data_IF_726845721503
#
_entry.id   IF_726845721503
#
_cell.length_a   1.000
_cell.length_b   1.000
_cell.length_c   1.000
_cell.angle_alpha   90.00
_cell.angle_beta   90.00
_cell.angle_gamma   90.00
#
_symmetry.space_group_name_H-M   'P 1'
#
loop_
_entity.id
_entity.type
_entity.pdbx_description
1 polymer ?
2 non-polymer ?
3 water ?
#
# COMPACT_ATOMS: atom_id res chain seq x y z
N UNK A 1 -5.09 -2.82 -9.78
CA UNK A 1 -5.50 -4.07 -9.07
C UNK A 1 -4.38 -4.49 -8.16
N UNK A 2 -4.62 -5.53 -7.36
CA UNK A 2 -3.58 -6.06 -6.48
C UNK A 2 -2.38 -6.58 -7.27
N UNK A 3 -2.57 -6.99 -8.52
CA UNK A 3 -1.45 -7.44 -9.37
C UNK A 3 -0.45 -6.32 -9.61
N UNK A 4 -0.94 -5.13 -9.95
CA UNK A 4 -0.05 -4.01 -10.16
C UNK A 4 0.60 -3.57 -8.86
N UNK A 5 -0.19 -3.50 -7.81
CA UNK A 5 0.32 -3.10 -6.50
C UNK A 5 1.43 -4.06 -6.06
N UNK A 6 1.19 -5.36 -6.19
CA UNK A 6 2.18 -6.34 -5.76
C UNK A 6 3.48 -6.23 -6.54
N UNK A 7 3.37 -5.98 -7.84
CA UNK A 7 4.55 -5.81 -8.69
C UNK A 7 5.32 -4.54 -8.29
N UNK A 8 4.61 -3.43 -8.12
CA UNK A 8 5.22 -2.19 -7.66
C UNK A 8 5.98 -2.38 -6.37
N UNK A 9 5.39 -3.09 -5.42
CA UNK A 9 6.04 -3.32 -4.14
C UNK A 9 7.31 -4.14 -4.32
N UNK A 10 7.27 -5.17 -5.17
CA UNK A 10 8.51 -5.93 -5.45
C UNK A 10 9.56 -5.02 -6.07
N UNK A 11 9.14 -4.23 -7.05
CA UNK A 11 10.07 -3.35 -7.79
C UNK A 11 10.78 -2.35 -6.86
N UNK A 12 10.01 -1.74 -5.96
CA UNK A 12 10.54 -0.68 -5.09
C UNK A 12 11.20 -1.21 -3.82
N UNK A 13 10.55 -2.17 -3.14
CA UNK A 13 11.05 -2.64 -1.84
C UNK A 13 11.89 -3.90 -1.88
N UNK A 14 11.81 -4.65 -2.98
CA UNK A 14 12.43 -5.96 -3.07
C UNK A 14 11.72 -7.05 -2.31
N UNK A 15 10.55 -6.75 -1.74
CA UNK A 15 9.82 -7.71 -0.90
C UNK A 15 8.59 -8.30 -1.57
N UNK A 16 8.21 -9.47 -1.08
CA UNK A 16 6.96 -10.13 -1.39
C UNK A 16 5.81 -9.39 -0.70
N UNK A 17 4.92 -8.81 -1.49
CA UNK A 17 3.86 -7.97 -0.94
C UNK A 17 2.96 -8.74 0.03
N UNK A 18 2.60 -9.97 -0.32
CA UNK A 18 1.69 -10.73 0.52
C UNK A 18 2.34 -11.10 1.85
N UNK A 19 3.54 -11.66 1.81
CA UNK A 19 4.14 -12.16 3.05
C UNK A 19 4.71 -11.05 3.93
N UNK A 20 5.19 -9.97 3.33
CA UNK A 20 5.77 -8.87 4.09
C UNK A 20 4.76 -7.79 4.50
N UNK A 21 3.75 -7.55 3.68
CA UNK A 21 2.79 -6.45 3.90
C UNK A 21 1.30 -6.86 3.85
N UNK A 22 1.01 -8.16 3.78
CA UNK A 22 -0.36 -8.60 3.71
C UNK A 22 -1.07 -8.55 5.05
N UNK A 23 -0.28 -8.56 6.12
CA UNK A 23 -0.81 -8.37 7.46
C UNK A 23 0.30 -7.77 8.30
N UNK A 24 0.40 -6.45 8.27
CA UNK A 24 1.42 -5.74 9.02
C UNK A 24 0.79 -4.57 9.75
N UNK A 25 1.00 -4.54 11.06
CA UNK A 25 0.51 -3.45 11.87
C UNK A 25 -1.00 -3.37 11.86
N UNK A 26 -1.48 -2.15 12.06
CA UNK A 26 -2.90 -1.83 12.13
C UNK A 26 -3.54 -1.39 10.83
N UNK A 27 -2.74 -1.27 9.76
CA UNK A 27 -3.27 -0.76 8.49
C UNK A 27 -2.91 -1.54 7.24
N UNK A 28 -1.82 -2.30 7.25
CA UNK A 28 -1.44 -3.08 6.07
C UNK A 28 -2.24 -4.39 6.06
N UNK A 29 -3.17 -4.52 5.11
CA UNK A 29 -3.94 -5.73 4.90
C UNK A 29 -5.44 -5.58 5.00
N UNK A 30 -6.13 -6.55 4.42
CA UNK A 30 -7.58 -6.61 4.42
C UNK A 30 -8.11 -6.56 5.85
N UNK A 31 -9.04 -5.65 6.08
CA UNK A 31 -9.69 -5.51 7.37
C UNK A 31 -8.90 -4.76 8.42
N UNK A 32 -7.64 -4.41 8.15
CA UNK A 32 -6.79 -3.74 9.13
C UNK A 32 -7.16 -2.26 9.25
N UNK A 33 -7.66 -1.86 10.42
CA UNK A 33 -7.78 -0.45 10.80
C UNK A 33 -7.22 -0.23 12.19
N UNK A 34 -6.75 0.99 12.40
CA UNK A 34 -6.20 1.40 13.67
C UNK A 34 -5.08 2.39 13.50
N UNK A 35 -4.70 3.02 14.60
CA UNK A 35 -3.62 3.98 14.57
C UNK A 35 -2.32 3.29 14.16
N UNK A 36 -1.56 3.89 13.24
CA UNK A 36 -0.30 3.29 12.81
C UNK A 36 0.68 3.04 13.94
N UNK A 37 1.36 1.90 13.88
CA UNK A 37 2.35 1.51 14.88
C UNK A 37 3.75 2.03 14.55
N UNK A 38 4.00 2.29 13.27
CA UNK A 38 5.29 2.77 12.79
C UNK A 38 5.15 3.37 11.38
N UNK A 39 6.26 3.73 10.76
CA UNK A 39 6.21 4.45 9.48
C UNK A 39 5.68 3.58 8.36
N UNK A 40 6.07 2.30 8.36
CA UNK A 40 5.55 1.35 7.37
C UNK A 40 4.03 1.28 7.46
N UNK A 41 3.52 1.12 8.67
CA UNK A 41 2.09 1.05 8.92
C UNK A 41 1.40 2.35 8.48
N UNK A 42 2.06 3.48 8.72
CA UNK A 42 1.52 4.76 8.31
C UNK A 42 1.39 4.81 6.80
N UNK A 43 2.39 4.29 6.08
CA UNK A 43 2.28 4.17 4.62
C UNK A 43 0.95 3.52 4.22
N UNK A 44 0.61 2.42 4.89
CA UNK A 44 -0.60 1.68 4.54
C UNK A 44 -1.86 2.44 4.90
N UNK A 45 -1.81 3.19 6.00
CA UNK A 45 -2.92 4.06 6.36
C UNK A 45 -3.18 5.11 5.29
N UNK A 46 -2.13 5.81 4.90
CA UNK A 46 -2.22 6.83 3.85
C UNK A 46 -2.79 6.22 2.56
N UNK A 47 -2.31 5.04 2.23
CA UNK A 47 -2.71 4.31 1.02
C UNK A 47 -4.20 4.05 1.03
N UNK A 48 -4.72 3.54 2.13
CA UNK A 48 -6.15 3.28 2.23
C UNK A 48 -6.95 4.57 2.17
N UNK A 49 -6.48 5.62 2.83
CA UNK A 49 -7.14 6.92 2.71
C UNK A 49 -7.22 7.34 1.24
N UNK A 50 -6.13 7.10 0.52
CA UNK A 50 -6.00 7.51 -0.87
C UNK A 50 -7.00 6.80 -1.77
N UNK A 51 -7.11 5.49 -1.66
CA UNK A 51 -7.91 4.79 -2.65
C UNK A 51 -9.37 4.70 -2.21
N UNK A 52 -9.64 4.83 -0.93
CA UNK A 52 -11.00 4.60 -0.46
C UNK A 52 -11.92 5.73 -0.88
N UNK A 53 -11.36 6.88 -1.23
CA UNK A 53 -12.16 8.01 -1.68
C UNK A 53 -12.64 7.88 -3.13
N UNK A 54 -12.05 6.95 -3.89
CA UNK A 54 -12.43 6.72 -5.27
C UNK A 54 -13.71 5.89 -5.38
N UNK A 55 -14.62 6.35 -6.21
CA UNK A 55 -15.97 5.79 -6.29
C UNK A 55 -16.24 5.06 -7.59
N UNK A 56 -15.38 5.24 -8.59
CA UNK A 56 -15.77 4.88 -9.95
C UNK A 56 -15.04 3.66 -10.49
N UNK A 57 -14.28 3.00 -9.63
CA UNK A 57 -13.52 1.82 -10.01
C UNK A 57 -13.09 1.07 -8.74
N UNK A 58 -12.57 -0.14 -8.93
CA UNK A 58 -12.27 -1.05 -7.83
C UNK A 58 -10.78 -1.29 -7.64
N UNK A 59 -10.27 -0.94 -6.47
CA UNK A 59 -8.83 -1.05 -6.18
C UNK A 59 -8.28 -2.46 -6.24
N UNK A 60 -9.10 -3.43 -5.87
CA UNK A 60 -8.60 -4.80 -5.79
C UNK A 60 -8.51 -5.46 -7.16
N UNK A 61 -9.52 -5.28 -8.00
CA UNK A 61 -9.64 -6.12 -9.20
C UNK A 61 -9.45 -5.43 -10.53
N UNK A 62 -9.61 -4.11 -10.59
CA UNK A 62 -9.47 -3.40 -11.86
C UNK A 62 -8.01 -3.14 -12.20
N UNK A 63 -7.55 -3.76 -13.28
CA UNK A 63 -6.19 -3.58 -13.74
C UNK A 63 -6.01 -2.22 -14.37
N UNK A 64 -4.79 -1.74 -14.33
CA UNK A 64 -4.42 -0.50 -14.99
C UNK A 64 -3.03 -0.61 -15.58
N UNK A 65 -2.70 0.35 -16.43
CA UNK A 65 -1.43 0.40 -17.14
C UNK A 65 -0.42 1.29 -16.43
N UNK A 66 0.76 0.74 -16.17
CA UNK A 66 1.88 1.54 -15.69
C UNK A 66 3.16 0.96 -16.27
N UNK A 67 4.23 1.74 -16.24
CA UNK A 67 5.54 1.26 -16.65
C UNK A 67 6.55 1.41 -15.52
N UNK A 68 7.44 0.42 -15.40
CA UNK A 68 8.63 0.50 -14.55
C UNK A 68 9.75 0.93 -15.50
N UNK A 69 9.99 2.24 -15.57
CA UNK A 69 10.85 2.85 -16.59
C UNK A 69 11.95 3.61 -15.88
N UNK A 70 13.20 3.35 -16.24
CA UNK A 70 14.35 3.97 -15.59
C UNK A 70 14.32 3.82 -14.07
N UNK A 71 13.92 2.61 -13.66
CA UNK A 71 13.90 2.18 -12.27
C UNK A 71 12.97 3.02 -11.39
N UNK A 72 11.87 3.49 -11.99
CA UNK A 72 10.79 4.17 -11.26
C UNK A 72 9.43 3.86 -11.88
N UNK A 73 8.36 4.18 -11.16
CA UNK A 73 7.00 3.92 -11.59
C UNK A 73 6.38 5.11 -12.30
N UNK A 74 5.84 4.85 -13.48
CA UNK A 74 5.09 5.86 -14.22
C UNK A 74 3.67 5.36 -14.51
N UNK A 75 2.68 6.06 -13.97
CA UNK A 75 1.28 5.74 -14.23
C UNK A 75 0.89 6.19 -15.64
N UNK A 76 0.53 5.23 -16.49
CA UNK A 76 0.23 5.49 -17.90
C UNK A 76 -1.17 5.00 -18.20
N UNK A 77 -2.11 5.46 -17.39
CA UNK A 77 -3.46 4.95 -17.45
C UNK A 77 -4.43 6.05 -17.89
N UNK A 78 -5.26 5.73 -18.88
CA UNK A 78 -6.21 6.68 -19.48
C UNK A 78 -7.50 6.85 -18.67
N UNK A 79 -7.94 5.79 -18.00
CA UNK A 79 -9.13 5.85 -17.16
C UNK A 79 -8.76 6.74 -15.98
N UNK A 80 -9.43 7.88 -15.80
CA UNK A 80 -9.12 8.79 -14.69
C UNK A 80 -9.14 8.14 -13.29
N UNK A 81 -10.13 7.30 -13.03
CA UNK A 81 -10.22 6.62 -11.74
C UNK A 81 -9.08 5.64 -11.60
N UNK A 82 -8.75 4.91 -12.66
CA UNK A 82 -7.64 3.94 -12.55
C UNK A 82 -6.29 4.65 -12.49
N UNK A 83 -6.19 5.84 -13.05
CA UNK A 83 -4.96 6.63 -12.93
C UNK A 83 -4.76 7.02 -11.45
N UNK A 84 -5.84 7.42 -10.79
CA UNK A 84 -5.79 7.74 -9.37
C UNK A 84 -5.44 6.50 -8.52
N UNK A 85 -5.97 5.34 -8.88
CA UNK A 85 -5.63 4.08 -8.20
C UNK A 85 -4.14 3.85 -8.32
N UNK A 86 -3.65 4.03 -9.54
CA UNK A 86 -2.24 3.83 -9.83
C UNK A 86 -1.40 4.78 -8.99
N UNK A 87 -1.80 6.04 -8.88
CA UNK A 87 -1.03 6.99 -8.08
C UNK A 87 -1.02 6.63 -6.60
N UNK A 88 -2.14 6.11 -6.09
CA UNK A 88 -2.18 5.63 -4.71
C UNK A 88 -1.19 4.49 -4.51
N UNK A 89 -1.19 3.54 -5.44
CA UNK A 89 -0.34 2.36 -5.37
C UNK A 89 1.15 2.71 -5.51
N UNK A 90 1.47 3.57 -6.46
CA UNK A 90 2.82 4.07 -6.64
C UNK A 90 3.31 4.69 -5.34
N UNK A 91 2.46 5.49 -4.71
CA UNK A 91 2.83 6.21 -3.50
C UNK A 91 3.12 5.26 -2.35
N UNK A 92 2.31 4.23 -2.20
CA UNK A 92 2.58 3.30 -1.10
C UNK A 92 3.83 2.48 -1.36
N UNK A 93 4.10 2.11 -2.61
CA UNK A 93 5.32 1.35 -2.91
C UNK A 93 6.57 2.16 -2.59
N UNK A 94 6.57 3.43 -3.00
CA UNK A 94 7.66 4.34 -2.68
C UNK A 94 7.78 4.53 -1.17
N UNK A 95 6.66 4.76 -0.51
CA UNK A 95 6.66 4.99 0.93
C UNK A 95 7.24 3.79 1.69
N UNK A 96 6.82 2.59 1.31
CA UNK A 96 7.28 1.38 1.97
C UNK A 96 8.79 1.23 1.77
N UNK A 97 9.25 1.53 0.56
CA UNK A 97 10.68 1.46 0.25
C UNK A 97 11.48 2.47 1.09
N UNK A 98 10.97 3.69 1.20
CA UNK A 98 11.69 4.73 1.94
C UNK A 98 11.73 4.43 3.44
N UNK A 99 10.82 3.58 3.91
CA UNK A 99 10.76 3.23 5.33
C UNK A 99 11.20 1.80 5.68
N UNK A 100 11.95 1.18 4.77
CA UNK A 100 12.47 -0.16 5.01
C UNK A 100 13.36 -0.20 6.23
N UNK A 101 14.01 0.92 6.53
CA UNK A 101 14.96 1.01 7.65
C UNK A 101 14.33 0.76 9.02
N UNK A 102 13.02 0.92 9.13
CA UNK A 102 12.32 0.64 10.39
C UNK A 102 11.30 -0.49 10.30
N UNK A 103 11.24 -1.19 9.16
CA UNK A 103 10.40 -2.39 9.05
C UNK A 103 10.73 -3.35 10.19
N UNK A 104 9.69 -3.83 10.87
CA UNK A 104 9.82 -4.66 12.06
C UNK A 104 8.88 -5.86 11.95
N UNK A 105 9.46 -7.05 11.86
CA UNK A 105 8.68 -8.29 11.73
C UNK A 105 7.69 -8.57 12.87
N UNK A 106 7.85 -7.93 14.03
CA UNK A 106 6.89 -8.09 15.13
C UNK A 106 5.46 -7.68 14.76
N UNK A 107 5.33 -6.77 13.79
CA UNK A 107 4.02 -6.25 13.41
C UNK A 107 3.27 -7.15 12.41
N UNK A 108 3.88 -8.27 12.04
CA UNK A 108 3.22 -9.27 11.19
C UNK A 108 2.28 -10.22 11.95
N UNK A 109 2.29 -10.18 13.28
CA UNK A 109 1.46 -11.08 14.11
C UNK A 109 0.46 -10.27 14.95
N UNK A 110 -0.83 -10.41 14.64
CA UNK A 110 -1.88 -9.54 15.21
C UNK A 110 -1.98 -9.59 16.74
N UNK A 111 -1.66 -10.74 17.32
CA UNK A 111 -1.73 -10.95 18.77
C UNK A 111 -0.59 -10.27 19.55
N UNK A 112 0.49 -9.91 18.85
CA UNK A 112 1.67 -9.31 19.48
C UNK A 112 1.54 -7.83 19.83
N UNK A 113 0.54 -7.14 19.28
CA UNK A 113 0.34 -5.71 19.54
C UNK A 113 -1.13 -5.30 19.57
N UNK A 114 -1.37 -4.11 20.13
CA UNK A 114 -2.70 -3.53 20.23
C UNK A 114 -2.86 -2.41 19.21
N UNK A 115 -4.10 -2.21 18.77
CA UNK A 115 -4.43 -1.14 17.85
C UNK A 115 -5.35 -0.12 18.53
N UNK A 116 -4.91 1.13 18.60
CA UNK A 116 -5.76 2.21 19.09
C UNK A 116 -6.78 2.57 18.02
N UNK A 117 -7.73 3.43 18.39
CA UNK A 117 -8.74 3.90 17.45
C UNK A 117 -8.07 4.57 16.23
N UNK A 118 -8.62 4.38 15.04
CA UNK A 118 -8.07 5.03 13.84
C UNK A 118 -8.11 6.55 13.92
N UNK A 119 -7.08 7.19 13.39
CA UNK A 119 -7.10 8.63 13.18
C UNK A 119 -7.84 8.92 11.88
N UNK A 120 -8.15 10.20 11.65
CA UNK A 120 -8.81 10.62 10.42
C UNK A 120 -7.79 10.79 9.30
N UNK A 121 -8.26 10.65 8.07
CA UNK A 121 -7.41 10.70 6.89
C UNK A 121 -6.83 12.09 6.62
X LIG B 1 -10.06 -2.42 4.79
X LIG B 1 -10.82 -1.78 3.71
X LIG B 1 -9.29 -1.40 5.52
X LIG B 1 -11.02 -3.05 5.72
X LIG B 1 -9.13 -3.39 4.21
#
# INVERSE_FOLDING_TARGET
SLLELGKMILQETGKNAITSYGSYGCNCGWGHRGQPKDATDRCCFVHKCCYKKLTDCNHKTDRYSYSWKNKAIICEEKNPCLKEMCECDKAVAICLRENLDTYNKKYKAYFKFKCKKPETC
SO4 S O1 O2 O3 O4
#
